data_IF_204227139745
#
_entry.id   IF_204227139745
#
_cell.length_a   1.000
_cell.length_b   1.000
_cell.length_c   1.000
_cell.angle_alpha   90.00
_cell.angle_beta   90.00
_cell.angle_gamma   90.00
#
_symmetry.space_group_name_H-M   'P 1'
#
loop_
_entity.id
_entity.type
_entity.pdbx_description
1 polymer ?
#
# COMPACT_ATOMS: atom_id res chain seq x y z
N UNK A 1 11.36 47.47 28.79
CA UNK A 1 12.41 47.64 27.68
C UNK A 1 12.40 46.05 27.06
N UNK A 2 11.38 45.78 25.72
CA UNK A 2 11.22 44.85 24.74
C UNK A 2 12.44 44.85 23.68
N UNK A 3 13.02 43.45 23.74
CA UNK A 3 13.71 43.43 22.75
C UNK A 3 12.70 42.46 21.78
N UNK A 4 12.03 42.43 20.23
CA UNK A 4 11.57 41.75 19.50
C UNK A 4 12.97 41.83 18.84
N UNK A 5 13.16 40.15 18.08
CA UNK A 5 14.45 39.92 17.33
C UNK A 5 13.67 40.28 16.08
N UNK A 6 14.65 41.37 15.62
CA UNK A 6 13.99 41.89 13.83
C UNK A 6 14.37 41.07 12.77
N UNK A 7 14.45 39.29 12.68
CA UNK A 7 14.94 38.32 11.70
C UNK A 7 13.87 37.96 11.17
N UNK A 8 12.61 38.32 10.70
CA UNK A 8 11.38 37.63 10.45
C UNK A 8 11.17 37.90 9.30
N UNK A 9 11.15 38.87 8.79
CA UNK A 9 10.77 39.76 7.78
C UNK A 9 11.22 40.17 5.95
N UNK A 10 12.66 39.33 5.77
CA UNK A 10 13.02 39.35 4.82
C UNK A 10 12.91 37.80 4.01
N UNK A 11 12.58 36.78 3.86
CA UNK A 11 12.80 35.85 3.51
C UNK A 11 11.03 35.61 2.56
N UNK A 12 11.12 35.62 0.99
CA UNK A 12 9.49 35.17 0.95
C UNK A 12 9.89 33.41 1.44
N UNK A 13 8.40 33.64 1.59
CA UNK A 13 8.19 31.80 1.30
C UNK A 13 8.16 31.19 0.38
N UNK A 14 9.37 31.19 0.08
CA UNK A 14 9.10 29.84 -1.51
C UNK A 14 8.75 28.65 -1.06
N UNK A 15 6.96 28.71 -1.25
CA UNK A 15 6.13 27.25 -0.94
C UNK A 15 6.86 26.17 -0.25
N UNK A 16 7.22 25.37 1.05
CA UNK A 16 7.79 24.62 1.37
C UNK A 16 7.00 23.56 0.66
N UNK A 17 7.40 22.35 1.06
CA UNK A 17 6.99 20.93 0.42
C UNK A 17 5.15 20.93 0.53
N UNK A 18 4.22 21.00 -0.35
CA UNK A 18 3.23 20.91 -0.24
C UNK A 18 2.53 19.53 1.03
N UNK A 19 1.99 20.17 2.13
CA UNK A 19 1.58 18.82 2.56
C UNK A 19 0.81 17.56 1.90
N UNK A 20 1.01 16.28 2.24
CA UNK A 20 0.81 14.69 1.09
C UNK A 20 2.05 14.85 0.13
N UNK A 21 2.56 15.42 0.02
CA UNK A 21 3.93 15.12 -1.28
C UNK A 21 4.55 13.90 -0.67
N UNK A 22 4.07 13.00 -0.70
CA UNK A 22 4.90 11.55 -0.66
C UNK A 22 6.84 11.57 -0.28
N UNK A 23 7.70 11.53 0.69
CA UNK A 23 9.23 11.59 0.76
C UNK A 23 9.53 10.98 -0.87
N UNK A 24 10.69 11.96 -1.06
CA UNK A 24 10.96 11.49 -2.91
C UNK A 24 11.92 10.07 -2.67
N UNK A 25 12.31 10.20 -1.20
CA UNK A 25 13.25 8.46 -1.02
C UNK A 25 11.98 7.36 -1.41
N UNK A 26 11.01 7.79 -0.47
CA UNK A 26 10.23 6.53 -0.67
C UNK A 26 9.36 6.21 -1.41
N UNK A 27 9.35 7.71 -2.37
CA UNK A 27 8.35 7.44 -3.91
C UNK A 27 9.61 6.54 -4.85
N UNK A 28 10.58 7.04 -5.05
CA UNK A 28 11.49 6.37 -5.50
C UNK A 28 11.90 4.52 -5.30
N UNK A 29 11.54 4.21 -3.81
CA UNK A 29 11.87 3.12 -3.27
C UNK A 29 10.57 2.04 -4.28
N UNK A 30 9.31 2.81 -4.05
CA UNK A 30 7.87 2.40 -4.85
C UNK A 30 8.07 1.96 -6.07
N UNK A 31 8.95 3.00 -6.91
CA UNK A 31 9.35 2.65 -8.30
C UNK A 31 10.25 1.48 -8.77
N UNK A 32 11.38 1.45 -8.08
CA UNK A 32 12.51 0.40 -7.57
C UNK A 32 11.30 -0.94 -7.89
N UNK A 33 10.79 -0.93 -7.05
CA UNK A 33 9.90 -2.18 -6.29
C UNK A 33 9.11 -2.68 -7.30
N UNK A 34 8.19 -1.51 -7.81
CA UNK A 34 7.38 -1.97 -9.00
C UNK A 34 8.09 -2.69 -10.21
N UNK A 35 9.18 -1.82 -10.71
CA UNK A 35 10.26 -2.15 -11.94
C UNK A 35 10.62 -3.49 -11.72
N UNK A 36 11.08 -4.03 -10.55
CA UNK A 36 11.65 -4.86 -10.25
C UNK A 36 10.24 -6.24 -9.98
N UNK A 37 9.27 -5.89 -9.93
CA UNK A 37 8.33 -6.91 -10.08
C UNK A 37 7.70 -7.19 -11.46
N UNK A 38 7.70 -5.67 -12.30
CA UNK A 38 6.60 -5.89 -13.34
C UNK A 38 8.08 -6.70 -14.31
N UNK A 39 9.74 -6.66 -13.86
CA UNK A 39 10.79 -7.06 -14.77
C UNK A 39 10.49 -8.40 -14.91
N UNK A 40 9.93 -9.79 -13.36
CA UNK A 40 10.21 -10.38 -13.01
C UNK A 40 8.37 -11.48 -13.52
N UNK A 41 8.07 -10.38 -13.87
CA UNK A 41 6.50 -11.33 -13.33
C UNK A 41 6.21 -12.06 -14.66
N UNK A 42 7.26 -12.61 -15.92
CA UNK A 42 7.22 -13.45 -16.64
C UNK A 42 7.78 -14.61 -16.42
N UNK A 43 8.56 -14.33 -15.14
CA UNK A 43 9.25 -15.66 -14.56
C UNK A 43 8.47 -16.36 -13.63
N UNK A 44 7.13 -16.20 -13.47
CA UNK A 44 6.92 -16.41 -11.84
C UNK A 44 6.22 -17.83 -12.10
N UNK A 45 5.42 -18.16 -13.27
CA UNK A 45 5.69 -19.54 -13.39
C UNK A 45 6.80 -20.20 -13.52
N UNK A 46 7.57 -19.97 -14.17
CA UNK A 46 8.94 -21.09 -13.80
C UNK A 46 9.38 -21.24 -12.31
N UNK A 47 9.64 -20.08 -11.43
CA UNK A 47 9.59 -20.14 -9.94
C UNK A 47 8.58 -21.27 -9.10
N UNK A 48 7.46 -20.97 -9.69
CA UNK A 48 6.30 -21.81 -9.33
C UNK A 48 6.22 -22.83 -9.04
N UNK A 49 6.76 -23.69 -10.85
CA UNK A 49 7.51 -24.71 -10.98
C UNK A 49 8.17 -25.05 -10.52
N UNK A 50 9.55 -24.60 -10.29
CA UNK A 50 10.60 -25.00 -9.66
C UNK A 50 10.68 -25.12 -8.28
N UNK A 51 9.78 -24.54 -7.80
CA UNK A 51 9.64 -24.73 -6.05
C UNK A 51 8.32 -25.74 -6.16
N UNK A 52 7.24 -25.91 -6.56
CA UNK A 52 6.25 -27.30 -6.67
C UNK A 52 7.23 -28.62 -7.24
N UNK A 53 7.90 -28.81 -8.25
CA UNK A 53 8.50 -29.66 -8.67
C UNK A 53 10.18 -30.17 -8.41
N UNK A 54 10.50 -28.96 -7.79
CA UNK A 54 12.02 -29.14 -7.52
C UNK A 54 13.10 -28.75 -8.18
N UNK A 55 14.25 -28.80 -8.19
CA UNK A 55 15.10 -28.71 -9.30
C UNK A 55 16.54 -29.67 -8.41
N UNK A 56 16.88 -30.70 -9.43
CA UNK A 56 17.93 -31.71 -8.50
C UNK A 56 18.90 -30.87 -9.16
N UNK A 57 19.40 -30.39 -9.79
CA UNK A 57 20.36 -29.54 -10.16
C UNK A 57 21.15 -28.51 -9.48
N UNK A 58 20.12 -28.06 -8.71
CA UNK A 58 19.93 -26.85 -7.79
C UNK A 58 19.74 -27.28 -6.17
N UNK A 59 19.91 -28.89 -6.05
CA UNK A 59 19.64 -29.61 -4.30
C UNK A 59 18.12 -28.57 -4.05
N UNK A 60 17.25 -28.16 -5.27
CA UNK A 60 16.12 -27.83 -4.98
C UNK A 60 14.84 -29.11 -4.62
N UNK A 61 14.17 -29.37 -3.33
CA UNK A 61 13.70 -30.62 -2.84
C UNK A 61 11.82 -29.68 -3.79
N UNK A 62 11.29 -30.70 -4.16
CA UNK A 62 9.56 -30.54 -4.65
C UNK A 62 8.80 -30.20 -3.23
N UNK A 63 8.20 -29.28 -3.23
CA UNK A 63 7.15 -28.69 -2.33
C UNK A 63 6.28 -27.58 -2.86
N UNK A 64 5.38 -28.47 -3.45
CA UNK A 64 4.36 -28.37 -3.90
C UNK A 64 3.07 -27.51 -3.08
N UNK A 65 3.42 -27.27 -1.50
CA UNK A 65 2.67 -26.91 -0.74
C UNK A 65 3.01 -25.50 -0.48
N UNK A 66 4.41 -25.23 -0.46
CA UNK A 66 5.21 -23.78 -0.68
C UNK A 66 4.65 -23.19 -2.15
N UNK A 67 4.80 -23.88 -3.02
CA UNK A 67 4.21 -23.52 -4.32
C UNK A 67 2.24 -22.50 -4.21
N UNK A 68 1.77 -23.70 -3.74
CA UNK A 68 0.52 -22.95 -3.52
C UNK A 68 0.52 -22.02 -2.39
N UNK A 69 1.66 -22.26 -1.32
CA UNK A 69 1.21 -20.93 -0.31
C UNK A 69 1.62 -19.30 -1.10
N UNK A 70 2.74 -19.51 -2.54
CA UNK A 70 3.40 -18.19 -3.11
C UNK A 70 2.37 -17.71 -3.92
N UNK A 71 1.93 -18.64 -4.73
CA UNK A 71 0.58 -18.48 -5.45
C UNK A 71 -0.43 -17.45 -4.66
N UNK A 72 -1.04 -17.76 -3.72
CA UNK A 72 -1.83 -16.97 -2.79
C UNK A 72 -1.37 -15.97 -2.47
N UNK A 73 -0.04 -15.72 -1.99
CA UNK A 73 0.04 -14.23 -2.03
C UNK A 73 -0.03 -13.24 -2.93
N UNK A 74 0.64 -13.62 -4.10
CA UNK A 74 0.72 -12.49 -5.39
C UNK A 74 -0.65 -12.49 -5.42
N UNK A 75 -2.00 -13.43 -5.46
CA UNK A 75 -3.53 -13.12 -5.98
C UNK A 75 -3.50 -12.07 -4.96
N UNK A 76 -3.28 -12.36 -3.70
CA UNK A 76 -3.88 -11.62 -2.56
C UNK A 76 -3.36 -9.98 -2.74
N UNK A 77 -1.93 -9.91 -3.66
CA UNK A 77 -1.53 -8.24 -3.84
C UNK A 77 -2.62 -7.65 -5.21
N UNK A 78 -2.61 -8.45 -6.10
CA UNK A 78 -3.64 -8.52 -6.71
C UNK A 78 -5.33 -7.99 -6.90
N UNK A 79 -6.17 -9.59 -6.09
CA UNK A 79 -7.10 -9.11 -5.47
C UNK A 79 -7.05 -8.94 -4.31
N UNK A 80 -7.38 -7.26 -4.33
CA UNK A 80 -7.80 -6.77 -2.40
C UNK A 80 -8.69 -7.56 -2.18
N UNK A 81 -7.86 -8.47 -0.73
CA UNK A 81 -8.97 -8.99 0.28
C UNK A 81 -10.40 -8.63 0.35
N UNK A 82 -11.18 -9.17 -0.27
CA UNK A 82 -12.71 -8.48 -0.14
C UNK A 82 -13.13 -8.24 1.27
N UNK A 83 -12.58 -6.72 1.83
CA UNK A 83 -13.09 -6.42 3.24
C UNK A 83 -14.05 -6.11 3.62
N UNK A 84 -14.63 -7.32 4.54
CA UNK A 84 -15.89 -7.79 4.80
C UNK A 84 -16.58 -6.55 5.27
N UNK A 85 -17.33 -5.33 4.44
CA UNK A 85 -17.79 -4.59 5.51
C UNK A 85 -19.35 -4.39 5.63
N UNK A 86 -18.77 -4.34 6.74
CA UNK A 86 -20.07 -4.64 7.67
C UNK A 86 -20.59 -3.01 8.58
N UNK A 87 -21.45 -3.10 7.20
CA UNK A 87 -22.73 -1.63 7.80
C UNK A 87 -22.98 -1.58 9.00
N UNK A 88 -22.72 -1.52 10.25
CA UNK A 88 -23.50 -1.66 11.52
C UNK A 88 -23.39 0.29 12.40
N UNK A 89 -24.23 0.22 13.50
CA UNK A 89 -24.55 1.26 14.02
C UNK A 89 -22.91 1.34 14.65
N UNK A 90 -23.26 2.64 15.53
CA UNK A 90 -22.78 2.23 16.93
C UNK A 90 -22.21 1.34 17.58
N UNK A 91 -21.13 1.21 18.39
CA UNK A 91 -20.94 -0.06 19.04
C UNK A 91 -21.52 -1.72 18.86
N UNK A 92 -21.67 -1.68 17.45
CA UNK A 92 -21.91 -2.65 16.32
C UNK A 92 -23.82 -2.85 16.79
N UNK A 93 -23.88 -2.19 17.09
CA UNK A 93 -25.80 -1.94 17.49
C UNK A 93 -26.31 -1.69 16.05
N UNK A 94 -28.03 -1.44 15.81
CA UNK A 94 -28.57 -1.40 14.75
C UNK A 94 -28.25 0.02 13.85
N UNK A 95 -28.45 -0.17 12.47
CA UNK A 95 -28.18 1.18 11.49
C UNK A 95 -29.40 2.42 12.16
N UNK A 96 -28.98 3.09 12.09
CA UNK A 96 -30.43 4.58 12.94
C UNK A 96 -29.99 5.60 11.45
N UNK A 97 -30.98 5.83 10.92
CA UNK A 97 -31.43 6.80 10.03
C UNK A 97 -31.90 8.43 10.94
N UNK A 98 -31.04 9.04 10.84
CA UNK A 98 -31.99 10.09 10.97
C UNK A 98 -32.12 11.30 9.69
N UNK A 99 -33.14 11.74 9.36
CA UNK A 99 -33.27 12.31 8.28
C UNK A 99 -33.83 13.72 9.20
N UNK A 100 -33.14 14.58 8.23
CA UNK A 100 -33.51 16.24 9.12
C UNK A 100 -33.85 17.04 7.10
N UNK A 101 -34.34 17.76 7.24
CA UNK A 101 -34.38 19.36 6.70
C UNK A 101 -33.52 19.86 6.51
N UNK A 102 -33.05 19.85 4.83
CA UNK A 102 -32.29 21.15 4.75
C UNK A 102 -32.77 22.40 5.06
N UNK A 103 -32.00 22.49 5.96
CA UNK A 103 -32.18 24.46 6.59
C UNK A 103 -31.59 24.98 5.45
N UNK A 104 -32.45 26.04 5.15
CA UNK A 104 -32.31 26.91 3.92
C UNK A 104 -31.66 27.93 4.51
N UNK A 105 -30.43 28.03 3.99
CA UNK A 105 -30.07 29.65 3.82
C UNK A 105 -29.89 30.17 2.27
#
# INVERSE_FOLDING_TARGET
>A
MTSESKVGKTRKKTGGRTGGTPNKATQQAREAIALFVDGNAHRLTEWLDTVAYGDPSHDIKPNPAKAFELFQSVVEYHVPKLARTEVTGADQGPVEMVVTWASGK
#
